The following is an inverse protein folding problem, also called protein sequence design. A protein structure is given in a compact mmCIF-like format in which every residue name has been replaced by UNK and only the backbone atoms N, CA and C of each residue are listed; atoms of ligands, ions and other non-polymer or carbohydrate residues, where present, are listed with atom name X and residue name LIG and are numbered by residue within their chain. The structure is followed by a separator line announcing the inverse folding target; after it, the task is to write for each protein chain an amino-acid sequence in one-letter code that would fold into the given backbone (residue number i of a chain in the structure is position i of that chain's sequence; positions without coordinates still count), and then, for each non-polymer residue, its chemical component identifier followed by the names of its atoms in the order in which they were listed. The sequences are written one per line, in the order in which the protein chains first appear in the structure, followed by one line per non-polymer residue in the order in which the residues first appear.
data_IF_199314849742
#
_entry.id   IF_199314849742
#
_cell.length_a   1.000
_cell.length_b   1.000
_cell.length_c   1.000
_cell.angle_alpha   90.00
_cell.angle_beta   90.00
_cell.angle_gamma   90.00
#
_symmetry.space_group_name_H-M   'P 1'
#
loop_
_entity.id
_entity.type
_entity.pdbx_description
1 polymer ?
#
# COMPACT_ATOMS: atom_id res chain seq x y z
N UNK A 1 -30.84 2.72 -18.15
CA UNK A 1 -30.91 3.81 -17.19
C UNK A 1 -30.45 3.15 -16.14
N UNK A 2 -28.46 3.35 -15.92
CA UNK A 2 -28.23 3.13 -14.71
C UNK A 2 -28.68 4.08 -13.61
N UNK A 3 -29.06 3.39 -12.74
CA UNK A 3 -29.52 4.15 -11.40
C UNK A 3 -28.69 4.63 -10.59
N UNK A 4 -28.29 6.29 -10.69
CA UNK A 4 -27.68 7.20 -10.34
C UNK A 4 -27.36 6.96 -8.82
N UNK A 5 -28.22 6.69 -7.78
CA UNK A 5 -28.46 6.30 -6.56
C UNK A 5 -26.58 5.86 -5.67
N UNK A 6 -25.97 5.16 -6.62
CA UNK A 6 -24.87 4.20 -6.23
C UNK A 6 -23.75 4.18 -6.67
N UNK A 7 -23.61 5.40 -7.91
CA UNK A 7 -22.15 5.46 -8.16
C UNK A 7 -20.82 5.94 -7.57
N UNK A 8 -20.96 6.97 -6.47
CA UNK A 8 -20.12 7.03 -5.14
C UNK A 8 -19.72 5.37 -4.15
N UNK A 9 -20.41 4.60 -4.55
CA UNK A 9 -20.35 3.54 -3.48
C UNK A 9 -19.41 3.05 -4.44
N UNK A 10 -19.28 2.68 -5.73
CA UNK A 10 -18.78 2.44 -6.72
C UNK A 10 -17.17 2.68 -6.75
N UNK A 11 -17.12 4.13 -6.38
CA UNK A 11 -15.66 4.68 -6.70
C UNK A 11 -14.47 4.50 -5.83
N UNK A 12 -14.75 3.33 -4.56
CA UNK A 12 -13.64 2.79 -3.74
C UNK A 12 -13.40 1.88 -4.53
N UNK A 13 -13.74 1.26 -5.37
CA UNK A 13 -13.64 -0.35 -6.37
C UNK A 13 -12.65 0.43 -7.41
N UNK A 14 -12.93 1.44 -7.97
CA UNK A 14 -12.14 2.05 -8.89
C UNK A 14 -11.14 2.60 -8.57
N UNK A 15 -11.12 3.41 -7.36
CA UNK A 15 -10.10 3.69 -6.87
C UNK A 15 -8.79 2.64 -6.28
N UNK A 16 -9.39 1.42 -6.06
CA UNK A 16 -8.94 0.26 -5.70
C UNK A 16 -8.16 -0.41 -7.22
N UNK A 17 -8.78 -0.45 -8.45
CA UNK A 17 -8.17 -0.61 -9.63
C UNK A 17 -7.37 -0.26 -9.85
N UNK A 18 -7.16 1.08 -9.33
CA UNK A 18 -6.25 2.22 -10.03
C UNK A 18 -4.99 1.99 -8.64
N UNK A 19 -5.17 1.78 -7.66
CA UNK A 19 -3.94 2.20 -6.67
C UNK A 19 -3.40 0.44 -6.70
N UNK A 20 -3.99 -0.51 -6.90
CA UNK A 20 -3.14 -1.29 -6.63
C UNK A 20 -2.21 -1.59 -7.55
N UNK A 21 -1.83 -1.65 -8.78
CA UNK A 21 -1.23 -1.96 -10.23
C UNK A 21 0.11 -0.57 -9.38
N UNK A 22 -0.40 0.63 -9.22
CA UNK A 22 0.63 1.50 -8.73
C UNK A 22 1.74 0.94 -7.58
N UNK A 23 1.17 0.75 -6.71
CA UNK A 23 1.52 0.39 -5.63
C UNK A 23 2.47 -1.30 -5.64
N UNK A 24 1.87 -2.24 -6.44
CA UNK A 24 2.71 -2.93 -7.00
C UNK A 24 3.63 -2.64 -7.81
N UNK A 25 3.76 -2.02 -9.13
CA UNK A 25 4.69 -1.48 -9.19
C UNK A 25 5.96 -0.82 -8.68
N UNK A 26 5.38 0.09 -7.82
CA UNK A 26 6.87 0.82 -6.90
C UNK A 26 7.27 0.46 -6.10
N UNK A 27 6.67 -1.05 -5.23
CA UNK A 27 7.12 -2.14 -4.35
C UNK A 27 8.12 -2.83 -4.79
N UNK A 28 7.87 -3.35 -6.40
CA UNK A 28 8.97 -3.88 -7.48
C UNK A 28 9.99 -2.96 -7.68
N UNK A 29 10.14 -1.84 -8.03
CA UNK A 29 11.07 -1.32 -8.78
C UNK A 29 11.66 -0.59 -7.56
N UNK A 30 10.87 -0.62 -6.20
CA UNK A 30 11.71 0.02 -4.86
C UNK A 30 13.07 -1.50 -4.48
N UNK A 31 12.30 -2.70 -4.68
CA UNK A 31 13.10 -3.75 -4.25
C UNK A 31 14.33 -4.37 -5.56
N UNK A 32 14.21 -3.40 -6.82
CA UNK A 32 15.43 -3.41 -7.57
C UNK A 32 16.21 -2.88 -7.25
N UNK A 33 16.03 -1.37 -7.39
CA UNK A 33 17.10 0.07 -7.09
C UNK A 33 17.04 0.90 -6.32
N UNK A 34 15.62 0.80 -5.37
CA UNK A 34 15.59 1.32 -4.27
C UNK A 34 16.04 1.10 -2.96
N UNK A 35 17.41 2.32 -3.06
CA UNK A 35 18.01 2.74 -2.25
C UNK A 35 17.42 4.17 -1.08
N UNK A 36 16.38 4.31 -1.82
CA UNK A 36 15.73 5.21 -0.41
C UNK A 36 14.51 5.13 0.41
N UNK A 37 15.26 4.38 1.44
CA UNK A 37 15.10 4.18 2.32
C UNK A 37 14.26 5.41 2.73
N UNK A 38 12.58 5.50 3.15
CA UNK A 38 12.16 6.41 3.67
C UNK A 38 13.15 7.33 4.78
N UNK A 39 12.95 8.45 3.99
CA UNK A 39 13.65 9.51 5.37
C UNK A 39 13.20 9.50 6.76
N UNK A 40 11.82 9.03 6.87
CA UNK A 40 11.34 9.68 8.05
C UNK A 40 11.53 7.96 8.74
N UNK A 41 11.84 6.46 8.72
CA UNK A 41 12.69 5.50 8.70
C UNK A 41 13.97 5.66 9.56
N UNK A 42 15.13 6.98 9.23
CA UNK A 42 15.51 7.20 9.51
C UNK A 42 15.90 8.08 10.91
N UNK A 43 16.64 7.30 11.79
CA UNK A 43 17.13 7.94 12.66
C UNK A 43 18.21 9.37 12.46
N UNK A 44 17.54 10.39 12.68
CA UNK A 44 18.23 12.12 12.19
C UNK A 44 19.18 12.31 12.85
N UNK A 45 19.64 11.67 13.67
CA UNK A 45 21.24 11.69 14.55
C UNK A 45 21.84 11.19 13.60
N UNK A 46 21.94 10.03 12.86
CA UNK A 46 22.51 8.73 12.44
C UNK A 46 23.13 9.16 11.03
N UNK A 47 24.46 10.03 11.10
CA UNK A 47 24.93 10.10 9.54
C UNK A 47 24.90 9.30 8.54
N UNK A 48 25.22 7.19 8.79
CA UNK A 48 25.34 6.43 7.70
C UNK A 48 24.58 5.31 8.74
N UNK A 49 24.03 4.25 8.05
CA UNK A 49 23.31 3.45 8.17
C UNK A 49 24.30 2.13 7.72
N UNK A 50 24.20 1.22 8.51
CA UNK A 50 24.94 0.22 7.82
C UNK A 50 23.78 -1.12 6.68
N UNK A 51 24.64 -1.79 6.62
CA UNK A 51 23.82 -2.57 5.79
C UNK A 51 22.56 -3.50 6.07
N UNK A 52 23.10 -4.03 7.16
CA UNK A 52 22.24 -4.72 7.84
C UNK A 52 20.92 -3.89 8.58
N UNK A 53 21.12 -2.59 8.47
CA UNK A 53 20.23 -1.91 8.89
C UNK A 53 19.15 -1.18 7.37
N UNK A 54 19.87 -0.71 6.69
CA UNK A 54 19.26 -0.94 5.42
C UNK A 54 18.55 -1.87 4.93
N UNK A 55 18.69 -3.21 4.98
CA UNK A 55 17.93 -3.86 5.20
C UNK A 55 16.81 -4.60 5.86
N UNK A 56 17.16 -4.07 7.35
CA UNK A 56 15.65 -4.08 8.02
C UNK A 56 14.71 -3.06 7.54
N UNK A 57 14.95 -2.28 7.14
CA UNK A 57 14.52 -0.58 6.64
C UNK A 57 13.25 -0.94 6.13
N UNK A 58 14.56 -1.49 4.23
CA UNK A 58 13.96 -1.98 3.20
C UNK A 58 12.94 -3.08 3.55
N UNK A 59 12.94 -4.16 4.89
CA UNK A 59 11.61 -5.06 5.04
C UNK A 59 10.98 -4.16 5.46
N UNK A 60 11.00 -3.80 6.56
CA UNK A 60 9.63 -3.03 7.39
C UNK A 60 9.06 -1.93 6.55
N UNK A 61 9.70 -1.60 5.36
CA UNK A 61 8.67 -0.64 4.41
C UNK A 61 8.27 -1.22 3.62
N UNK A 62 8.79 -2.48 3.11
CA UNK A 62 7.74 -4.11 2.35
C UNK A 62 6.58 -3.96 2.73
N UNK A 63 6.24 -4.76 4.38
CA UNK A 63 5.62 -5.27 5.51
C UNK A 63 4.62 -4.40 5.20
N UNK A 64 5.03 -2.73 5.15
CA UNK A 64 3.72 -1.74 5.65
C UNK A 64 2.80 -1.55 3.59
N UNK A 65 3.76 -1.44 2.41
CA UNK A 65 3.66 -1.59 1.61
C UNK A 65 1.97 -2.88 1.03
N UNK A 66 2.63 -4.00 1.71
CA UNK A 66 2.08 -5.62 1.64
C UNK A 66 0.86 -5.31 2.58
N UNK A 67 0.69 -4.26 3.53
CA UNK A 67 -1.05 -4.05 4.15
C UNK A 67 -1.51 -3.08 3.31
N UNK A 68 -0.88 -2.16 2.81
CA UNK A 68 -1.77 -1.54 2.09
C UNK A 68 -1.90 -2.15 1.05
N UNK A 69 -1.48 -2.60 0.02
CA UNK A 69 -2.30 -3.39 -1.43
C UNK A 69 -3.09 -4.64 -0.70
N UNK A 70 -2.67 -4.77 0.38
CA UNK A 70 -4.01 -6.34 0.75
C UNK A 70 -5.18 -5.55 0.84
N UNK A 71 -5.37 -3.89 1.66
CA UNK A 71 -6.51 -3.62 2.13
C UNK A 71 -7.16 -3.05 1.13
N UNK A 72 -6.44 -2.38 -0.50
CA UNK A 72 -7.19 -2.46 -1.55
C UNK A 72 -7.53 -3.59 -2.39
N UNK A 73 -6.90 -4.85 -2.54
CA UNK A 73 -6.94 -5.96 -2.44
C UNK A 73 -8.74 -6.66 -2.14
N UNK A 74 -8.59 -6.49 -0.65
CA UNK A 74 -9.88 -6.41 0.08
C UNK A 74 -10.98 -5.91 -0.64
N UNK A 75 -10.90 -4.43 -0.39
CA UNK A 75 -11.83 -3.46 -1.09
C UNK A 75 -12.15 -4.50 -2.63
N UNK A 76 -11.48 -4.43 -3.46
CA UNK A 76 -12.28 -4.67 -4.88
C UNK A 76 -12.71 -5.96 -4.79
N UNK A 77 -11.97 -7.28 -3.84
CA UNK A 77 -12.48 -8.87 -4.15
C UNK A 77 -13.99 -8.92 -3.31
N UNK A 78 -14.32 -7.52 -2.75
CA UNK A 78 -15.59 -7.69 -2.18
C UNK A 78 -16.25 -7.11 -3.59
N UNK A 79 -16.04 -6.48 -4.66
CA UNK A 79 -16.81 -6.33 -5.54
C UNK A 79 -16.66 -7.49 -6.88
N UNK A 80 -15.93 -7.96 -6.92
CA UNK A 80 -15.44 -8.76 -8.24
C UNK A 80 -15.17 -10.44 -7.89
N UNK A 81 -15.03 -10.58 -6.61
CA UNK A 81 -14.11 -12.31 -5.95
C UNK A 81 -13.44 -12.87 -6.89
N UNK A 82 -12.65 -12.08 -7.06
CA UNK A 82 -11.27 -12.92 -8.04
C UNK A 82 -10.63 -13.46 -6.83
N UNK A 83 -10.15 -13.76 -5.60
CA UNK A 83 -9.34 -14.54 -5.01
C UNK A 83 -10.89 -15.04 -3.53
N UNK A 84 -11.30 -16.12 -3.53
CA UNK A 84 -12.06 -16.91 -2.65
C UNK A 84 -11.26 -17.10 -0.94
N UNK A 85 -9.81 -16.81 -0.91
CA UNK A 85 -9.33 -16.77 0.15
C UNK A 85 -9.10 -15.45 0.87
N UNK A 86 -9.36 -14.28 -0.09
CA UNK A 86 -9.14 -12.87 0.44
C UNK A 86 -10.25 -12.70 1.14
N UNK A 87 -10.84 -12.67 2.39
CA UNK A 87 -12.23 -12.16 3.09
C UNK A 87 -11.92 -10.76 3.18
N UNK A 88 -13.40 -10.24 3.40
CA UNK A 88 -13.58 -8.88 3.53
C UNK A 88 -13.61 -8.65 5.26
N UNK A 89 -12.21 -8.12 5.90
CA UNK A 89 -12.11 -7.75 6.84
C UNK A 89 -11.84 -6.00 7.15
N UNK A 90 -13.21 -5.31 7.47
CA UNK A 90 -13.25 -4.11 8.13
C UNK A 90 -11.84 -3.34 8.19
N UNK A 91 -11.21 -4.08 9.48
CA UNK A 91 -10.29 -3.85 10.63
C UNK A 91 -8.91 -3.37 9.56
N UNK A 92 -8.31 -4.79 8.88
CA UNK A 92 -7.49 -4.58 7.87
C UNK A 92 -7.42 -4.09 7.04
N UNK A 93 -8.74 -3.70 6.33
CA UNK A 93 -8.79 -2.37 5.36
C UNK A 93 -8.82 -0.90 6.18
N UNK A 94 -9.34 -0.57 6.79
CA UNK A 94 -8.91 0.12 7.52
C UNK A 94 -7.38 0.79 8.11
N UNK A 95 -6.86 -0.17 8.54
CA UNK A 95 -5.32 -0.30 9.29
C UNK A 95 -4.36 -0.25 7.65
N UNK A 96 -5.11 -0.88 6.77
CA UNK A 96 -3.94 -0.38 5.62
C UNK A 96 -4.31 0.50 4.56
N UNK A 97 -5.35 1.29 5.06
CA UNK A 97 -5.86 2.62 4.45
C UNK A 97 -5.26 3.86 5.07
N UNK A 98 -5.26 3.66 6.79
CA UNK A 98 -4.22 4.58 7.71
C UNK A 98 -3.38 4.67 6.97
N UNK A 99 -2.51 3.06 6.87
CA UNK A 99 -0.82 3.50 5.99
C UNK A 99 -0.78 4.09 5.13
N UNK A 100 -1.76 4.23 4.43
CA UNK A 100 -1.46 4.08 2.56
C UNK A 100 -1.62 6.22 2.63
N UNK A 101 -2.57 6.14 3.80
CA UNK A 101 -2.64 7.51 3.74
C UNK A 101 -1.70 8.55 4.87
N UNK A 102 -1.21 7.54 5.96
CA UNK A 102 0.07 8.04 6.67
C UNK A 102 1.56 8.31 5.46
N UNK A 103 1.48 7.50 4.90
CA UNK A 103 3.14 7.51 3.67
C UNK A 103 2.70 8.18 2.46
N UNK A 104 1.11 8.48 2.05
CA UNK A 104 1.26 9.30 0.34
C UNK A 104 2.18 10.12 -0.04
N UNK A 105 2.92 10.50 0.77
CA UNK A 105 4.04 11.48 0.64
C UNK A 105 5.01 10.94 0.25
N UNK A 106 5.31 9.71 1.32
CA UNK A 106 6.82 8.97 0.84
C UNK A 106 6.49 7.99 -0.52
N UNK A 107 5.48 7.65 -1.26
CA UNK A 107 5.47 7.17 -2.61
C UNK A 107 6.34 7.75 -3.39
N UNK A 108 7.02 9.05 -3.12
CA UNK A 108 7.62 10.24 -4.21
C UNK A 108 8.87 9.74 -3.54
N UNK A 109 9.28 9.60 -2.34
CA UNK A 109 10.51 9.58 -2.16
C UNK A 109 11.58 8.35 -2.86
#
# INVERSE_FOLDING_TARGET
MMNKKWDWYESKYHLAEIIIPILEAYKKEYNLEGRSIPSWLLDKEKKTLTNHEIEKLQKHWNEELDKMILAFKQILNYKISFDSNLGYDENKIQDGLNLFSKYFMHLWD
#
